data_IF_335146777058
#
_entry.id   IF_335146777058
#
_cell.length_a   1.000
_cell.length_b   1.000
_cell.length_c   1.000
_cell.angle_alpha   90.00
_cell.angle_beta   90.00
_cell.angle_gamma   90.00
#
_symmetry.space_group_name_H-M   'P 1'
#
loop_
_entity.id
_entity.type
_entity.pdbx_description
1 polymer ?
#
# COMPACT_ATOMS: atom_id res chain seq x y z
N UNK A 1 45.64 -41.28 7.89
CA UNK A 1 45.63 -39.73 7.27
C UNK A 1 44.99 -39.10 6.44
N UNK A 2 43.19 -38.58 6.68
CA UNK A 2 42.96 -38.47 5.72
C UNK A 2 42.58 -37.23 5.62
N UNK A 3 43.07 -36.25 4.47
CA UNK A 3 43.46 -34.95 4.20
C UNK A 3 41.72 -34.37 3.99
N UNK A 4 41.65 -33.76 4.40
CA UNK A 4 40.17 -33.25 4.35
C UNK A 4 40.00 -32.34 3.01
N UNK A 5 38.85 -32.91 1.99
CA UNK A 5 38.79 -31.74 1.06
C UNK A 5 38.71 -30.74 1.41
N UNK A 6 39.30 -29.71 0.36
CA UNK A 6 39.30 -27.95 0.61
C UNK A 6 39.31 -27.84 -0.85
N UNK A 7 37.52 -28.10 -1.37
CA UNK A 7 37.05 -27.29 -1.88
C UNK A 7 36.61 -26.25 -1.96
N UNK A 8 36.99 -25.44 -2.72
CA UNK A 8 36.67 -24.09 -2.80
C UNK A 8 34.93 -23.51 -2.01
N UNK A 9 34.17 -23.91 -1.58
CA UNK A 9 32.66 -23.67 -1.13
C UNK A 9 32.39 -22.28 -2.19
N UNK A 10 31.96 -22.81 -3.12
CA UNK A 10 31.28 -21.88 -4.43
C UNK A 10 30.48 -20.67 -3.39
N UNK A 11 30.41 -19.87 -3.53
CA UNK A 11 30.53 -18.38 -2.49
C UNK A 11 29.04 -18.27 -3.60
N UNK A 12 28.14 -19.20 -2.33
CA UNK A 12 26.38 -18.98 -2.30
C UNK A 12 26.20 -16.81 -2.62
N UNK A 13 25.71 -16.92 -3.17
CA UNK A 13 25.34 -15.27 -3.21
C UNK A 13 24.26 -15.46 -1.80
N UNK A 14 24.47 -14.23 -1.23
CA UNK A 14 23.82 -14.02 0.11
C UNK A 14 22.17 -13.70 -0.15
N UNK A 15 21.25 -14.79 1.02
CA UNK A 15 20.40 -14.75 0.71
C UNK A 15 19.22 -13.50 0.82
N UNK A 16 18.80 -13.02 -0.63
CA UNK A 16 18.11 -12.04 -0.70
C UNK A 16 16.35 -11.99 0.30
N UNK A 17 16.50 -10.95 0.77
CA UNK A 17 15.15 -10.50 1.12
C UNK A 17 14.19 -9.22 1.12
N UNK A 18 12.69 -9.46 0.23
CA UNK A 18 12.13 -8.31 -0.08
C UNK A 18 11.04 -7.97 0.95
N UNK A 19 11.30 -6.82 1.50
CA UNK A 19 9.96 -6.22 2.65
C UNK A 19 9.08 -5.23 1.65
N UNK A 20 8.28 -5.44 1.42
CA UNK A 20 7.09 -4.88 1.09
C UNK A 20 6.30 -4.06 1.83
N UNK A 21 5.96 -2.78 1.85
CA UNK A 21 5.65 -1.76 2.70
C UNK A 21 3.78 -2.11 2.43
N UNK A 22 3.02 -1.30 3.47
CA UNK A 22 2.09 -0.76 3.38
C UNK A 22 1.97 0.60 2.04
N UNK A 23 0.39 0.20 1.63
CA UNK A 23 0.27 1.84 0.78
C UNK A 23 -0.92 1.66 -0.02
N UNK A 24 -1.88 0.95 0.33
CA UNK A 24 -2.99 0.66 -0.74
C UNK A 24 -2.67 0.96 -1.99
N UNK A 25 -3.32 1.59 -2.52
CA UNK A 25 -3.26 1.66 -3.94
C UNK A 25 -1.90 2.24 -4.75
N UNK A 26 -1.30 2.99 -4.03
CA UNK A 26 0.63 2.86 -3.95
C UNK A 26 1.34 1.45 -4.32
N UNK A 27 0.28 0.40 -3.64
CA UNK A 27 1.26 -0.84 -4.28
C UNK A 27 1.72 -1.31 -5.54
N UNK A 28 0.98 -0.12 -6.45
CA UNK A 28 1.80 -0.55 -7.77
C UNK A 28 2.67 -0.49 -8.20
N UNK A 29 3.50 0.59 -7.12
CA UNK A 29 4.81 0.90 -7.26
C UNK A 29 5.68 -0.69 -6.63
N UNK A 30 5.00 -1.29 -5.87
CA UNK A 30 5.62 -2.87 -5.78
C UNK A 30 5.72 -3.33 -6.95
N UNK A 31 4.88 -3.67 -7.97
CA UNK A 31 5.02 -4.42 -9.37
C UNK A 31 5.82 -3.60 -10.14
N UNK A 32 6.37 -2.09 -9.99
CA UNK A 32 7.04 -2.19 -10.77
C UNK A 32 8.42 -2.35 -10.34
N UNK A 33 8.81 -2.29 -9.27
CA UNK A 33 9.61 -2.61 -8.60
C UNK A 33 10.37 -4.33 -8.75
N UNK A 34 9.60 -4.64 -8.48
CA UNK A 34 9.19 -6.52 -8.85
C UNK A 34 9.90 -6.84 -10.48
N UNK A 35 9.38 -6.01 -11.64
CA UNK A 35 9.60 -6.16 -12.57
C UNK A 35 10.67 -5.74 -13.20
N UNK A 36 11.64 -4.25 -12.65
CA UNK A 36 12.83 -3.89 -12.53
C UNK A 36 14.22 -5.24 -12.14
N UNK A 37 13.37 -6.32 -10.95
CA UNK A 37 14.09 -7.08 -10.25
C UNK A 37 14.23 -8.41 -11.31
N UNK A 38 12.84 -8.65 -11.58
CA UNK A 38 12.88 -9.39 -12.66
C UNK A 38 13.92 -9.64 -14.25
N UNK A 39 13.90 -8.61 -14.52
CA UNK A 39 13.81 -7.91 -15.76
C UNK A 39 15.70 -7.99 -15.69
N UNK A 40 16.45 -7.93 -14.39
CA UNK A 40 17.48 -7.98 -13.87
C UNK A 40 18.53 -9.04 -13.54
N UNK A 41 17.58 -10.00 -13.54
CA UNK A 41 17.47 -11.73 -12.95
C UNK A 41 17.89 -11.68 -11.38
N UNK A 42 17.41 -10.58 -10.73
CA UNK A 42 17.69 -10.53 -9.25
C UNK A 42 16.42 -11.36 -8.61
N UNK A 43 17.27 -12.40 -8.23
CA UNK A 43 16.54 -13.74 -7.20
C UNK A 43 16.12 -13.52 -5.87
N UNK A 44 14.66 -13.02 -5.20
CA UNK A 44 13.99 -12.78 -4.16
C UNK A 44 14.31 -14.58 -3.62
N UNK A 45 14.82 -14.42 -2.28
CA UNK A 45 14.47 -15.73 -1.64
C UNK A 45 13.54 -15.72 -0.29
N UNK A 46 13.30 -14.49 0.24
CA UNK A 46 12.32 -14.24 1.26
C UNK A 46 11.26 -12.97 0.96
N UNK A 47 10.11 -13.39 1.44
CA UNK A 47 9.40 -12.44 1.30
C UNK A 47 8.50 -12.03 2.60
N UNK A 48 8.35 -10.32 3.38
CA UNK A 48 8.46 -9.68 4.21
C UNK A 48 7.12 -8.75 3.27
N UNK A 49 5.89 -8.94 4.05
CA UNK A 49 4.59 -7.93 3.50
C UNK A 49 3.80 -6.92 4.44
N UNK A 50 3.66 -5.91 4.24
CA UNK A 50 2.57 -5.10 5.26
C UNK A 50 1.10 -4.76 4.19
N UNK A 51 0.32 -5.20 4.74
CA UNK A 51 -1.03 -4.90 4.09
C UNK A 51 -0.74 -4.66 2.45
N UNK A 52 -0.68 -3.65 1.27
CA UNK A 52 -0.61 -4.07 -0.05
C UNK A 52 0.67 -4.53 -0.28
N UNK A 53 1.19 -4.34 0.15
CA UNK A 53 2.96 -5.50 0.79
C UNK A 53 3.03 -7.30 0.60
N UNK A 54 1.89 -7.37 1.54
CA UNK A 54 2.14 -8.73 1.58
C UNK A 54 1.03 -9.52 0.70
N UNK A 55 -0.25 -8.81 -0.23
CA UNK A 55 -0.73 -9.05 -0.78
C UNK A 55 -0.08 -9.28 -1.71
N UNK A 56 0.72 -8.41 -2.35
CA UNK A 56 1.86 -8.47 -3.70
C UNK A 56 3.01 -9.44 -3.11
N UNK A 57 3.48 -10.23 -2.31
CA UNK A 57 4.32 -10.68 -1.78
C UNK A 57 3.65 -12.36 -2.14
N UNK A 58 2.27 -12.48 -1.45
CA UNK A 58 1.47 -13.90 -1.60
C UNK A 58 1.66 -13.92 -3.28
N UNK A 59 0.72 -13.25 -3.86
CA UNK A 59 0.59 -13.27 -5.23
C UNK A 59 1.43 -13.65 -6.03
N UNK A 60 3.00 -13.17 -5.73
CA UNK A 60 4.02 -14.09 -6.64
C UNK A 60 4.12 -15.19 -5.79
N UNK A 61 4.05 -15.84 -4.69
CA UNK A 61 4.32 -17.25 -4.45
C UNK A 61 3.29 -18.21 -4.38
N UNK A 62 1.59 -17.62 -4.33
CA UNK A 62 0.76 -18.52 -4.74
C UNK A 62 0.37 -18.55 -6.35
N UNK A 63 1.35 -18.45 -6.94
CA UNK A 63 1.31 -18.16 -8.86
C UNK A 63 -0.39 -17.94 -9.52
N UNK A 64 -0.37 -16.71 -8.44
CA UNK A 64 -1.89 -15.96 -8.67
C UNK A 64 -1.22 -14.52 -9.23
N UNK A 65 -0.38 -14.23 -9.81
CA UNK A 65 0.49 -12.92 -10.22
C UNK A 65 -0.49 -12.43 -11.23
N UNK A 66 -0.41 -12.95 -12.21
CA UNK A 66 -1.34 -12.31 -13.84
C UNK A 66 -2.65 -12.00 -13.18
N UNK A 67 -3.15 -13.51 -12.92
CA UNK A 67 -4.84 -12.78 -12.83
C UNK A 67 -4.60 -12.20 -11.09
N UNK A 68 -4.08 -11.92 -10.69
CA UNK A 68 -4.47 -10.75 -9.37
C UNK A 68 -4.05 -9.67 -10.28
N UNK A 69 -3.22 -9.18 -10.62
CA UNK A 69 -3.28 -7.82 -11.45
C UNK A 69 -4.37 -7.43 -12.12
N UNK A 70 -4.40 -8.65 -13.00
CA UNK A 70 -5.75 -7.44 -14.13
C UNK A 70 -7.30 -7.64 -13.16
N UNK A 71 -7.14 -8.38 -11.87
CA UNK A 71 -8.38 -8.05 -11.06
C UNK A 71 -8.49 -6.79 -10.73
N UNK A 72 -6.68 -6.27 -10.37
CA UNK A 72 -6.66 -5.15 -9.07
C UNK A 72 -6.62 -4.00 -10.29
N UNK A 73 -6.23 -4.13 -11.39
CA UNK A 73 -6.46 -2.86 -12.84
C UNK A 73 -8.03 -3.33 -12.93
N UNK A 74 -8.51 -4.42 -12.84
CA UNK A 74 -10.23 -4.21 -13.08
C UNK A 74 -10.61 -3.12 -11.50
N UNK A 75 -10.19 -2.87 -10.79
CA UNK A 75 -10.67 -2.30 -9.51
C UNK A 75 -10.94 -0.69 -9.82
N UNK A 76 -12.00 0.13 -10.26
CA UNK A 76 -12.40 1.75 -9.87
C UNK A 76 -11.83 1.57 -8.72
N UNK A 77 -11.68 3.04 -8.56
CA UNK A 77 -12.31 3.79 -7.47
C UNK A 77 -13.34 3.24 -5.90
N UNK A 78 -14.42 3.48 -7.49
CA UNK A 78 -15.92 3.32 -6.97
C UNK A 78 -15.78 1.67 -6.12
N UNK A 79 -15.04 0.55 -6.92
CA UNK A 79 -15.36 -0.87 -6.83
C UNK A 79 -14.26 -1.11 -5.73
N UNK A 80 -12.96 -0.88 -5.87
CA UNK A 80 -12.39 -0.87 -4.53
C UNK A 80 -12.89 -0.31 -3.09
N UNK A 81 -14.04 0.90 -3.08
CA UNK A 81 -14.50 1.14 -2.19
C UNK A 81 -15.45 -0.03 -1.62
N UNK A 82 -16.77 -0.45 -2.61
CA UNK A 82 -17.38 -1.34 -2.66
C UNK A 82 -16.47 -3.18 -2.05
N UNK A 83 -15.69 -2.96 -2.80
CA UNK A 83 -14.68 -4.39 -2.45
C UNK A 83 -14.20 -4.22 -1.01
N UNK A 84 -13.39 -3.02 -0.88
CA UNK A 84 -13.39 -2.83 0.50
C UNK A 84 -14.14 -2.64 2.20
N UNK A 85 -15.81 -2.59 1.53
CA UNK A 85 -16.19 -2.19 2.33
C UNK A 85 -16.74 -0.72 2.98
N UNK A 86 -16.35 0.45 2.04
CA UNK A 86 -17.22 1.51 2.21
C UNK A 86 -18.61 2.01 2.35
N UNK A 87 -19.99 1.43 2.91
CA UNK A 87 -21.10 1.74 2.99
C UNK A 87 -21.40 2.83 4.00
N UNK A 88 -21.73 4.13 3.53
CA UNK A 88 -22.19 5.37 4.21
C UNK A 88 -23.42 4.90 4.45
N UNK A 89 -24.24 4.10 4.50
CA UNK A 89 -25.41 3.17 5.47
C UNK A 89 -25.56 2.68 6.49
N UNK A 90 -25.66 3.41 7.71
CA UNK A 90 -26.05 2.64 8.71
C UNK A 90 -25.16 1.78 9.48
N UNK A 91 -23.80 1.62 9.48
CA UNK A 91 -23.20 0.81 10.23
C UNK A 91 -22.85 -0.32 9.48
N UNK A 92 -23.23 -0.74 8.01
CA UNK A 92 -23.35 -1.27 7.25
C UNK A 92 -21.58 -2.19 7.40
N UNK A 93 -21.11 -2.95 7.69
CA UNK A 93 -19.54 -3.54 6.89
C UNK A 93 -20.17 -4.04 6.08
N UNK A 94 -19.16 -4.04 4.69
CA UNK A 94 -19.42 -4.54 3.82
C UNK A 94 -18.05 -5.93 3.86
N UNK A 95 -18.65 -6.93 3.54
CA UNK A 95 -17.95 -8.38 4.00
C UNK A 95 -16.55 -8.51 3.07
N UNK A 96 -15.30 -8.10 3.87
CA UNK A 96 -14.22 -7.87 3.26
C UNK A 96 -13.92 -9.11 2.26
N UNK A 97 -15.05 -10.53 2.71
CA UNK A 97 -14.32 -11.94 1.90
C UNK A 97 -14.29 -11.72 0.45
N UNK A 98 -15.10 -11.20 -0.12
CA UNK A 98 -15.52 -11.38 -1.67
C UNK A 98 -14.42 -11.09 -2.78
N UNK A 99 -13.17 -9.81 -1.91
CA UNK A 99 -11.67 -10.07 -2.64
C UNK A 99 -11.47 -11.15 -2.39
N UNK A 100 -11.21 -11.56 -0.88
CA UNK A 100 -10.04 -12.90 -0.96
C UNK A 100 -10.76 -13.91 -1.34
N UNK A 101 -11.71 -14.19 -1.61
CA UNK A 101 -12.29 -16.05 -2.08
C UNK A 101 -12.18 -16.07 -3.41
N UNK A 102 -12.32 -14.68 -3.96
CA UNK A 102 -12.00 -14.73 -5.54
C UNK A 102 -10.71 -15.88 -5.63
N UNK A 103 -9.72 -15.54 -4.87
CA UNK A 103 -8.24 -16.88 -4.94
C UNK A 103 -8.43 -17.47 -4.09
N UNK A 104 -9.80 -17.89 -3.30
CA UNK A 104 -9.34 -19.05 -2.26
C UNK A 104 -9.22 -20.42 -3.06
N UNK A 105 -9.45 -21.01 -4.00
CA UNK A 105 -8.86 -22.16 -4.61
C UNK A 105 -7.29 -22.08 -4.96
N UNK A 106 -6.59 -21.03 -4.82
CA UNK A 106 -5.55 -20.92 -4.86
C UNK A 106 -4.59 -20.89 -3.36
N UNK A 107 -5.50 -20.58 -2.30
CA UNK A 107 -4.73 -20.29 -0.74
C UNK A 107 -3.92 -21.77 -0.68
N UNK A 108 -2.71 -21.65 -0.13
CA UNK A 108 -1.86 -22.40 0.57
C UNK A 108 -1.80 -21.94 2.22
N UNK A 109 -1.30 -23.23 3.10
CA UNK A 109 -0.56 -22.70 4.16
C UNK A 109 0.84 -21.97 3.81
N UNK A 110 1.20 -21.21 4.31
CA UNK A 110 2.47 -20.25 4.31
C UNK A 110 3.85 -21.15 4.78
N UNK A 111 3.50 -22.00 4.95
CA UNK A 111 4.96 -23.46 5.54
C UNK A 111 4.53 -23.66 3.98
N UNK A 112 3.86 -24.21 3.41
CA UNK A 112 3.97 -24.95 1.96
C UNK A 112 4.42 -23.87 0.87
N UNK A 113 4.41 -22.64 0.87
CA UNK A 113 5.15 -21.83 -0.42
C UNK A 113 5.94 -21.92 -0.45
N UNK A 114 6.60 -21.89 -2.14
CA UNK A 114 8.10 -22.04 -2.55
C UNK A 114 8.86 -21.59 -1.93
N UNK A 115 8.80 -20.49 -1.57
CA UNK A 115 9.70 -19.41 -0.39
C UNK A 115 9.35 -18.82 0.63
N UNK A 116 10.04 -18.53 2.02
CA UNK A 116 10.02 -18.23 2.95
C UNK A 116 9.36 -16.89 2.74
N UNK A 117 7.95 -16.57 3.47
CA UNK A 117 6.90 -15.53 3.48
C UNK A 117 6.15 -15.31 4.63
N UNK A 118 5.95 -14.09 5.61
CA UNK A 118 4.88 -13.82 6.29
C UNK A 118 4.55 -12.35 6.15
N UNK A 119 3.54 -11.95 6.62
CA UNK A 119 3.31 -10.85 6.65
C UNK A 119 2.99 -9.93 8.00
N UNK A 120 2.56 -8.86 8.39
CA UNK A 120 2.84 -8.14 9.32
C UNK A 120 1.36 -7.42 9.95
N UNK A 121 0.27 -8.14 10.80
CA UNK A 121 -0.20 -7.50 11.49
C UNK A 121 -0.20 -6.49 12.76
N UNK A 122 -1.07 -6.08 13.45
CA UNK A 122 -1.23 -5.36 14.62
C UNK A 122 -2.40 -6.10 15.53
N UNK A 123 -1.98 -6.17 16.43
CA UNK A 123 -2.97 -6.86 17.68
C UNK A 123 -3.98 -5.46 18.36
N UNK A 124 -4.94 -5.75 17.90
CA UNK A 124 -5.73 -4.58 18.55
C UNK A 124 -5.70 -3.92 20.27
N UNK A 125 -5.04 -5.49 20.99
CA UNK A 125 -5.56 -5.12 22.01
C UNK A 125 -4.17 -5.11 22.80
N UNK A 126 -3.38 -5.26 22.06
CA UNK A 126 -1.94 -4.75 22.55
C UNK A 126 -1.33 -3.67 21.98
N UNK A 127 -1.49 -3.30 20.71
CA UNK A 127 -0.49 -2.91 19.63
C UNK A 127 0.75 -3.15 19.35
N UNK A 128 0.80 -4.22 19.54
CA UNK A 128 2.32 -4.91 19.15
C UNK A 128 2.10 -5.56 17.60
N UNK A 129 3.15 -6.03 16.87
CA UNK A 129 3.19 -6.40 15.72
C UNK A 129 3.07 -7.71 16.05
N UNK A 130 2.57 -8.79 15.21
CA UNK A 130 1.97 -9.72 15.06
C UNK A 130 2.80 -10.37 13.84
N UNK A 131 3.74 -11.42 13.52
CA UNK A 131 4.20 -12.20 12.23
C UNK A 131 3.16 -12.95 12.08
N UNK A 132 2.74 -13.08 10.78
CA UNK A 132 1.84 -14.18 10.26
C UNK A 132 2.31 -14.90 9.41
N UNK A 133 3.57 -16.15 9.82
CA UNK A 133 4.04 -17.14 9.09
C UNK A 133 4.01 -18.35 9.03
N UNK A 134 2.41 -18.59 9.66
CA UNK A 134 1.81 -19.91 9.45
C UNK A 134 0.33 -19.85 8.86
N UNK A 135 0.14 -21.59 8.78
CA UNK A 135 -1.52 -21.23 7.98
C UNK A 135 -2.10 -20.37 6.74
N UNK A 136 -2.91 -20.20 6.52
CA UNK A 136 -3.37 -20.03 5.38
C UNK A 136 -2.84 -18.63 4.51
N UNK A 137 -2.38 -18.29 3.60
CA UNK A 137 -1.64 -17.40 3.13
C UNK A 137 -2.76 -15.75 2.78
N UNK A 138 -3.49 -16.35 2.11
CA UNK A 138 -4.80 -14.86 2.16
C UNK A 138 -5.52 -14.68 3.24
N UNK A 139 -5.99 -15.68 4.09
CA UNK A 139 -6.01 -14.90 5.56
C UNK A 139 -4.88 -14.01 6.51
N UNK A 140 -3.72 -14.66 6.21
CA UNK A 140 -2.77 -13.64 6.61
C UNK A 140 -2.98 -12.53 6.01
N UNK A 141 -2.60 -12.20 4.56
CA UNK A 141 -2.82 -11.18 3.62
C UNK A 141 -3.92 -10.10 4.30
N UNK A 142 -5.19 -11.12 4.28
CA UNK A 142 -6.27 -10.59 4.94
C UNK A 142 -6.42 -9.38 6.19
N UNK A 143 -5.81 -10.53 7.42
CA UNK A 143 -5.30 -9.85 8.74
C UNK A 143 -4.14 -8.58 8.50
N UNK A 144 -3.63 -8.80 7.48
CA UNK A 144 -2.32 -7.58 6.85
C UNK A 144 -2.99 -6.91 6.88
N UNK A 145 -3.86 -6.42 6.13
CA UNK A 145 -4.37 -5.74 5.08
C UNK A 145 -5.98 -5.15 6.45
N UNK A 146 -6.27 -5.45 7.39
CA UNK A 146 -7.41 -4.54 8.00
C UNK A 146 -6.83 -3.52 8.40
N UNK A 147 -7.30 -2.00 7.24
CA UNK A 147 -7.06 -1.26 7.34
C UNK A 147 -8.46 -0.30 8.68
N UNK A 148 -8.41 0.20 9.56
CA UNK A 148 -9.49 0.42 10.43
C UNK A 148 -10.22 1.38 9.22
N UNK A 149 -11.25 1.58 9.76
CA UNK A 149 -12.74 2.44 9.07
C UNK A 149 -13.08 1.84 8.05
N UNK A 150 -12.01 0.81 7.14
CA UNK A 150 -12.10 0.17 5.91
C UNK A 150 -12.63 -0.94 5.65
N UNK A 151 -11.81 -1.86 6.39
CA UNK A 151 -12.06 -3.31 6.80
C UNK A 151 -12.64 -3.43 8.51
N UNK A 152 -13.04 -4.31 8.54
CA UNK A 152 -13.44 -4.68 9.80
C UNK A 152 -11.84 -5.54 10.83
N UNK A 153 -11.81 -5.70 11.86
CA UNK A 153 -10.42 -6.33 12.01
C UNK A 153 -11.00 -7.79 11.95
N UNK A 154 -9.28 -8.61 11.49
CA UNK A 154 -9.53 -9.92 11.21
C UNK A 154 -9.55 -10.74 12.63
N UNK A 155 -10.54 -11.49 13.06
CA UNK A 155 -10.49 -12.82 13.71
C UNK A 155 -9.14 -14.00 13.36
N UNK A 156 -8.11 -14.13 13.86
CA UNK A 156 -6.97 -14.63 13.91
C UNK A 156 -6.32 -15.33 15.14
N UNK A 157 -6.65 -16.97 14.89
CA UNK A 157 -5.69 -17.78 15.87
C UNK A 157 -3.91 -17.83 15.89
N UNK A 158 -3.49 -17.30 16.71
CA UNK A 158 -2.23 -17.26 17.18
C UNK A 158 -2.06 -18.18 18.65
N UNK A 159 -1.41 -19.92 17.71
CA UNK A 159 -1.02 -20.31 18.79
C UNK A 159 -2.56 -21.01 19.59
N UNK A 160 -2.88 -20.86 20.64
CA UNK A 160 -4.05 -21.24 21.68
C UNK A 160 -4.98 -20.20 21.49
N UNK A 161 -4.48 -18.78 21.41
CA UNK A 161 -5.12 -17.55 21.79
C UNK A 161 -5.96 -17.05 20.37
N UNK A 162 -7.05 -16.46 20.54
CA UNK A 162 -7.95 -15.46 19.67
C UNK A 162 -7.32 -14.02 19.55
N UNK A 163 -6.99 -13.61 18.39
CA UNK A 163 -6.36 -12.36 18.54
C UNK A 163 -7.45 -11.37 17.29
N UNK A 164 -7.91 -10.15 17.74
CA UNK A 164 -8.47 -8.82 16.60
C UNK A 164 -7.16 -8.69 16.10
N UNK A 165 -7.02 -8.43 14.77
CA UNK A 165 -5.43 -7.93 14.31
C UNK A 165 -6.59 -6.67 13.52
N UNK A 166 -5.55 -5.54 13.23
CA UNK A 166 -5.97 -4.66 12.10
C UNK A 166 -4.64 -4.46 11.42
N UNK A 167 -4.34 -3.79 10.67
CA UNK A 167 -3.60 -3.57 9.25
C UNK A 167 -2.19 -3.42 10.19
N UNK A 168 -1.03 -4.47 9.79
CA UNK A 168 0.18 -4.19 10.19
C UNK A 168 0.77 -2.44 9.21
N UNK A 169 0.23 -1.67 9.39
CA UNK A 169 0.87 -0.11 9.12
C UNK A 169 0.67 0.60 9.99
N UNK A 170 0.21 -0.12 11.37
CA UNK A 170 -0.47 0.12 12.19
C UNK A 170 0.65 0.25 13.47
N UNK A 171 1.42 -0.94 13.16
CA UNK A 171 2.45 -1.44 14.40
C UNK A 171 4.04 -1.63 13.84
N UNK A 172 4.20 -1.83 12.50
CA UNK A 172 5.37 -2.29 11.24
C UNK A 172 5.14 -1.91 9.89
N UNK A 173 5.03 -0.61 9.31
CA UNK A 173 4.70 -0.07 7.86
C UNK A 173 5.19 -1.26 6.62
N UNK A 174 6.82 -1.08 6.95
CA UNK A 174 8.07 -1.67 6.26
C UNK A 174 8.99 -3.02 7.24
N UNK A 175 8.35 -4.02 6.84
CA UNK A 175 8.65 -4.69 8.11
C UNK A 175 10.00 -5.52 7.56
N UNK A 176 11.40 -4.95 7.79
CA UNK A 176 12.67 -5.12 7.37
C UNK A 176 13.03 -6.57 8.56
N UNK A 177 12.86 -6.13 9.94
CA UNK A 177 13.18 -6.93 10.85
C UNK A 177 12.34 -8.63 10.51
N UNK A 178 11.57 -8.15 9.77
CA UNK A 178 10.73 -9.84 9.89
C UNK A 178 11.05 -10.73 8.28
N UNK A 179 11.79 -9.89 7.56
CA UNK A 179 12.67 -10.04 6.50
C UNK A 179 13.67 -10.95 7.10
N UNK A 180 14.35 -10.00 7.55
CA UNK A 180 16.00 -10.64 8.49
C UNK A 180 15.09 -12.18 9.30
N UNK A 181 14.11 -12.13 10.05
CA UNK A 181 13.67 -13.20 11.19
C UNK A 181 13.40 -14.32 10.01
N UNK A 182 13.09 -14.49 9.12
CA UNK A 182 13.00 -15.40 7.93
C UNK A 182 14.07 -15.53 7.31
N UNK A 183 15.47 -15.00 7.74
CA UNK A 183 16.93 -15.63 7.32
C UNK A 183 17.16 -14.87 6.41
N UNK A 184 16.76 -13.64 5.76
CA UNK A 184 17.25 -13.04 4.82
C UNK A 184 18.94 -12.54 5.12
N UNK A 185 19.78 -12.31 4.68
CA UNK A 185 20.83 -12.25 4.87
C UNK A 185 21.06 -10.49 4.29
N UNK A 186 20.46 -10.46 3.15
CA UNK A 186 20.22 -8.42 3.11
C UNK A 186 19.11 -8.50 2.47
N UNK A 187 17.96 -7.43 2.95
CA UNK A 187 17.27 -7.01 2.68
C UNK A 187 17.13 -5.55 1.39
N UNK A 188 16.51 -5.85 0.60
CA UNK A 188 15.73 -4.71 0.04
C UNK A 188 14.51 -3.88 0.50
N UNK A 189 14.01 -3.11 1.01
CA UNK A 189 12.90 -2.64 1.60
C UNK A 189 12.07 -1.64 0.13
N UNK A 190 10.67 -1.69 0.01
CA UNK A 190 10.49 -0.91 -0.67
C UNK A 190 9.54 -0.03 0.60
N UNK A 191 9.54 1.45 0.55
CA UNK A 191 8.54 1.84 1.40
C UNK A 191 7.60 3.37 0.77
N UNK A 192 6.35 3.05 0.38
CA UNK A 192 5.25 3.58 0.17
C UNK A 192 4.86 4.62 0.86
N UNK A 193 5.37 4.91 1.88
CA UNK A 193 4.64 5.86 3.24
C UNK A 193 5.53 7.53 3.30
N UNK A 194 5.52 7.96 2.02
CA UNK A 194 6.55 9.16 2.50
C UNK A 194 5.69 9.92 2.83
N UNK A 195 6.19 10.81 4.00
CA UNK A 195 5.63 11.88 4.75
C UNK A 195 5.32 13.09 3.89
N UNK A 196 5.80 13.63 2.96
CA UNK A 196 5.25 14.15 1.81
C UNK A 196 3.89 14.23 0.49
N UNK A 197 3.07 12.70 1.16
CA UNK A 197 1.79 12.64 1.08
C UNK A 197 0.85 13.36 1.38
N UNK A 198 0.86 14.13 2.57
CA UNK A 198 0.25 14.23 3.91
C UNK A 198 0.12 15.84 3.56
N UNK A 199 1.10 16.62 3.21
CA UNK A 199 1.50 17.88 2.92
C UNK A 199 0.94 18.54 1.82
N UNK A 200 0.96 17.58 0.65
CA UNK A 200 0.44 18.18 -1.00
C UNK A 200 -1.10 17.87 -0.71
N UNK A 201 -1.42 17.45 -0.23
CA UNK A 201 -3.59 17.09 0.07
C UNK A 201 -3.76 18.36 0.41
N UNK A 202 -2.95 18.57 1.77
CA UNK A 202 -3.70 20.11 2.20
C UNK A 202 -2.91 21.47 1.98
N UNK A 203 -1.79 20.81 1.26
CA UNK A 203 -1.10 22.53 0.67
C UNK A 203 -1.51 22.84 -0.57
N UNK A 204 -2.87 22.64 -1.22
CA UNK A 204 -3.60 23.57 -1.42
C UNK A 204 -3.09 24.72 -1.94
N UNK A 205 -2.24 25.37 -2.23
CA UNK A 205 -2.13 27.35 -2.58
C UNK A 205 -3.64 27.77 -2.10
N UNK A 206 -3.56 28.39 -0.75
CA UNK A 206 -4.68 28.96 -0.24
C UNK A 206 -4.95 30.33 -1.77
N UNK A 207 -5.48 29.73 -2.27
CA UNK A 207 -6.32 30.35 -3.65
C UNK A 207 -7.61 30.84 -2.58
N UNK A 208 -7.46 31.93 -1.61
CA UNK A 208 -8.64 33.04 -1.41
C UNK A 208 -8.77 33.58 -3.34
N UNK A 209 -9.08 32.20 -3.82
CA UNK A 209 -10.33 32.31 -4.61
C UNK A 209 -11.64 33.19 -3.66
N UNK A 210 -11.11 34.72 -3.71
CA UNK A 210 -12.67 35.22 -3.97
C UNK A 210 -13.50 34.55 -5.11
N UNK A 211 -14.66 33.68 -3.64
CA UNK A 211 -15.66 33.39 -4.87
C UNK A 211 -16.66 34.59 -5.30
N UNK A 212 -16.42 35.45 -6.54
CA UNK A 212 -17.01 36.04 -6.82
C UNK A 212 -18.56 36.71 -6.16
N UNK A 213 -19.25 37.42 -4.88
CA UNK A 213 -20.58 36.75 -4.72
C UNK A 213 -21.23 36.81 -6.33
N UNK A 214 -21.81 35.56 -6.46
CA UNK A 214 -22.80 35.27 -7.65
C UNK A 214 -23.51 36.38 -8.03
N UNK A 215 -23.07 37.04 -9.16
CA UNK A 215 -23.88 38.41 -9.69
C UNK A 215 -25.54 37.86 -9.43
N UNK A 216 -26.43 39.10 -8.93
CA UNK A 216 -27.63 38.40 -8.57
C UNK A 216 -29.03 38.30 -9.79
N UNK A 217 -28.16 38.47 -10.95
CA UNK A 217 -28.75 38.60 -12.38
C UNK A 217 -27.67 37.32 -13.36
N UNK A 218 -26.80 37.05 -12.70
CA UNK A 218 -26.87 35.44 -13.93
C UNK A 218 -27.71 34.53 -13.58
N UNK A 219 -28.16 34.13 -14.31
CA UNK A 219 -29.35 33.49 -14.08
C UNK A 219 -28.47 32.06 -14.10
N UNK A 220 -29.14 31.15 -13.05
CA UNK A 220 -28.42 30.08 -12.32
C UNK A 220 -28.64 28.86 -13.76
N UNK A 221 -27.09 28.78 -14.30
CA UNK A 221 -27.27 27.49 -14.87
C UNK A 221 -26.91 26.18 -14.22
N UNK A 222 -27.79 24.93 -14.45
CA UNK A 222 -27.62 24.00 -14.01
C UNK A 222 -28.89 23.14 -13.85
N UNK A 223 -28.53 22.04 -13.46
CA UNK A 223 -29.54 20.72 -13.60
C UNK A 223 -31.04 21.17 -12.61
N UNK A 224 -30.91 22.68 -11.80
CA UNK A 224 -31.55 23.12 -10.64
C UNK A 224 -32.41 24.23 -10.77
N UNK A 225 -31.98 24.92 -12.22
CA UNK A 225 -32.63 26.06 -12.96
C UNK A 225 -34.36 26.08 -12.96
N UNK A 226 -34.49 25.54 -13.34
CA UNK A 226 -36.31 25.17 -13.67
C UNK A 226 -36.75 25.33 -12.23
N UNK A 227 -36.05 24.65 -11.22
CA UNK A 227 -36.99 25.04 -9.77
C UNK A 227 -36.71 26.18 -8.79
N UNK A 228 -35.19 26.62 -9.29
CA UNK A 228 -35.13 28.10 -8.55
C UNK A 228 -36.09 28.97 -9.58
N UNK A 229 -36.35 29.34 -10.67
CA UNK A 229 -37.77 29.71 -11.22
C UNK A 229 -39.26 29.61 -10.57
N UNK A 230 -39.53 28.25 -9.89
CA UNK A 230 -40.50 28.29 -9.86
C UNK A 230 -41.26 28.70 -8.04
N UNK A 231 -40.26 28.94 -7.20
CA UNK A 231 -40.57 29.10 -5.90
C UNK A 231 -39.79 30.65 -5.79
N UNK A 232 -40.86 31.93 -5.41
CA UNK A 232 -40.56 33.22 -4.33
C UNK A 232 -39.36 33.33 -4.08
N UNK A 233 -38.93 34.86 -3.45
CA UNK A 233 -38.01 35.00 -2.76
C UNK A 233 -37.36 34.10 -1.83
N UNK A 234 -38.16 33.70 -0.56
CA UNK A 234 -37.99 33.53 0.62
C UNK A 234 -37.20 32.00 0.20
N UNK A 235 -37.32 31.00 -0.73
CA UNK A 235 -36.51 29.77 -0.88
C UNK A 235 -35.51 29.97 -1.97
N UNK A 236 -35.59 31.28 -2.89
CA UNK A 236 -33.73 31.54 -3.32
C UNK A 236 -32.82 31.59 -1.87
N UNK A 237 -33.29 32.42 -0.81
CA UNK A 237 -32.27 32.78 0.16
C UNK A 237 -31.69 30.64 0.53
N UNK A 238 -32.56 29.97 1.18
CA UNK A 238 -32.51 29.29 1.44
C UNK A 238 -31.65 28.15 0.34
N UNK A 239 -31.86 28.40 -0.91
CA UNK A 239 -30.97 27.42 -1.92
C UNK A 239 -29.60 28.42 -2.21
N UNK A 240 -29.69 29.27 -1.85
CA UNK A 240 -28.14 30.32 -1.11
C UNK A 240 -27.51 29.19 -0.15
N UNK A 241 -28.09 29.48 0.69
CA UNK A 241 -27.94 28.83 1.93
C UNK A 241 -26.91 27.32 1.83
N UNK A 242 -27.87 27.08 1.39
CA UNK A 242 -27.52 25.38 1.06
C UNK A 242 -26.42 25.38 0.36
N UNK A 243 -26.58 26.11 -1.07
CA UNK A 243 -25.36 26.21 -1.92
C UNK A 243 -23.94 26.71 -1.27
N UNK A 244 -23.86 27.85 -0.37
CA UNK A 244 -22.66 28.45 0.19
C UNK A 244 -22.70 27.54 1.70
N UNK A 245 -23.28 26.69 2.17
CA UNK A 245 -23.11 25.61 3.21
C UNK A 245 -22.13 24.47 2.53
N UNK A 246 -22.77 23.76 1.22
CA UNK A 246 -21.79 23.02 0.55
C UNK A 246 -20.42 23.72 -0.15
N UNK A 247 -20.53 24.78 -0.23
CA UNK A 247 -19.33 25.64 -1.10
C UNK A 247 -18.12 25.02 0.48
N UNK A 248 -18.68 25.58 1.32
CA UNK A 248 -18.01 25.69 2.76
C UNK A 248 -17.71 24.32 3.25
N UNK A 249 -18.64 23.41 2.91
CA UNK A 249 -18.18 21.87 3.40
C UNK A 249 -17.37 21.00 2.03
N UNK A 250 -16.96 22.00 0.87
CA UNK A 250 -16.41 20.92 0.39
C UNK A 250 -14.85 22.11 0.89
N UNK A 251 -14.68 23.07 1.33
CA UNK A 251 -13.20 23.82 1.43
C UNK A 251 -12.95 22.95 2.85
N UNK A 252 -13.63 22.01 3.80
CA UNK A 252 -12.89 21.68 4.35
C UNK A 252 -12.76 19.88 4.66
N UNK A 253 -11.40 19.78 5.17
CA UNK A 253 -11.59 17.98 5.04
C UNK A 253 -12.79 17.38 5.45
N UNK A 254 -13.55 16.51 4.87
CA UNK A 254 -14.35 15.71 5.47
C UNK A 254 -13.69 14.61 7.05
N UNK A 255 -14.59 13.97 7.51
CA UNK A 255 -14.05 13.13 8.37
C UNK A 255 -13.26 11.89 8.23
N UNK A 256 -14.09 11.18 7.00
CA UNK A 256 -13.13 10.09 6.71
C UNK A 256 -11.53 10.55 5.89
N UNK A 257 -12.14 11.52 5.10
CA UNK A 257 -10.22 12.08 4.49
C UNK A 257 -9.60 12.23 5.72
N UNK A 258 -9.95 13.24 6.27
CA UNK A 258 -8.91 13.44 7.84
C UNK A 258 -8.32 12.23 8.35
N UNK A 259 -9.29 11.03 8.68
CA UNK A 259 -9.33 10.46 9.39
C UNK A 259 -7.78 9.27 8.71
N UNK A 260 -8.16 9.09 7.11
CA UNK A 260 -7.63 8.39 6.42
C UNK A 260 -5.69 9.22 5.90
N UNK A 261 -6.21 10.94 6.01
CA UNK A 261 -4.85 11.36 6.02
C UNK A 261 -4.11 11.24 7.61
N UNK A 262 -4.84 11.00 8.60
CA UNK A 262 -3.73 11.08 10.22
C UNK A 262 -3.22 8.97 9.78
N UNK A 263 -3.67 8.37 9.21
CA UNK A 263 -3.48 7.01 9.26
C UNK A 263 -2.10 7.26 8.61
N UNK A 264 -2.20 7.64 7.19
CA UNK A 264 -0.76 7.92 6.45
C UNK A 264 0.25 8.50 7.03
N UNK A 265 -0.15 9.92 7.70
CA UNK A 265 0.66 10.42 8.73
C UNK A 265 1.62 9.43 9.96
N UNK A 266 0.98 8.65 9.86
CA UNK A 266 1.52 8.07 11.27
C UNK A 266 1.99 6.87 10.95
N UNK A 267 1.71 6.26 9.72
CA UNK A 267 2.52 5.02 8.83
C UNK A 267 3.74 5.61 8.61
N UNK A 268 3.68 6.97 7.85
CA UNK A 268 4.76 7.79 7.51
C UNK A 268 5.79 7.70 8.52
N UNK A 269 5.28 8.43 9.51
CA UNK A 269 6.42 8.80 10.66
C UNK A 269 6.63 7.62 11.21
N UNK A 270 6.27 6.37 11.66
CA UNK A 270 6.66 5.08 11.96
C UNK A 270 7.46 4.29 10.84
N UNK A 271 6.83 4.43 9.65
CA UNK A 271 8.21 3.89 8.80
C UNK A 271 9.10 4.75 8.67
N UNK A 272 9.70 5.69 9.04
CA UNK A 272 10.64 6.63 8.62
C UNK A 272 11.79 6.25 10.52
N UNK A 273 10.81 6.82 11.65
CA UNK A 273 11.13 6.30 12.69
C UNK A 273 11.83 4.45 12.74
N UNK A 274 11.13 3.25 12.14
CA UNK A 274 12.02 2.38 12.13
C UNK A 274 12.87 2.59 11.37
N UNK A 275 12.94 2.78 10.08
CA UNK A 275 13.82 2.68 8.77
C UNK A 275 15.49 3.50 9.98
N UNK A 276 15.13 3.98 10.75
CA UNK A 276 16.53 3.96 11.60
C UNK A 276 16.93 2.57 12.76
N UNK A 277 16.03 2.01 13.11
CA UNK A 277 16.51 0.97 13.71
C UNK A 277 16.10 -0.69 13.01
N UNK A 278 15.59 -0.96 12.28
CA UNK A 278 15.52 -1.65 11.15
C UNK A 278 16.00 -1.49 9.87
N UNK A 279 17.32 -1.24 9.56
CA UNK A 279 18.24 -1.07 8.30
C UNK A 279 18.59 -1.81 7.60
N UNK A 280 17.60 -1.96 6.26
CA UNK A 280 17.54 -2.36 5.23
C UNK A 280 19.05 -2.24 4.51
N UNK A 281 19.42 -3.23 3.54
CA UNK A 281 20.69 -2.33 2.97
C UNK A 281 20.46 -2.12 1.94
N UNK A 282 19.41 -1.76 1.25
CA UNK A 282 18.68 -1.08 0.03
C UNK A 282 17.20 -0.60 0.84
N UNK A 283 17.14 0.51 0.67
CA UNK A 283 15.53 1.18 0.69
C UNK A 283 14.95 1.81 -0.66
N UNK A 284 14.42 1.52 -1.17
CA UNK A 284 13.60 2.27 -2.17
C UNK A 284 12.47 3.04 -1.55
N UNK A 285 12.25 4.46 -2.30
CA UNK A 285 11.32 5.14 -1.37
C UNK A 285 10.89 5.64 -2.74
N UNK A 286 9.75 5.77 -3.01
CA UNK A 286 9.56 5.60 -5.14
C UNK A 286 8.41 7.26 -4.06
N UNK A 287 8.65 8.26 -5.00
CA UNK A 287 7.63 9.46 -4.99
C UNK A 287 6.56 9.32 -5.55
N UNK A 288 5.73 8.98 -4.33
CA UNK A 288 3.74 8.79 -4.93
C UNK A 288 3.23 9.72 -4.08
N UNK A 289 3.70 11.32 -4.26
CA UNK A 289 3.36 12.34 -4.05
C UNK A 289 2.38 12.96 -4.70
N UNK A 290 2.14 12.43 -6.04
CA UNK A 290 1.29 13.02 -6.70
C UNK A 290 -0.07 12.27 -6.82
N UNK A 291 -0.39 11.20 -5.98
CA UNK A 291 -1.73 10.97 -5.66
C UNK A 291 -1.70 9.90 -4.51
N UNK A 292 -3.23 9.95 -3.88
CA UNK A 292 -3.90 9.67 -2.65
C UNK A 292 -3.53 8.06 -2.74
N UNK A 293 -3.53 7.45 -1.59
CA UNK A 293 -3.53 5.95 -1.18
C UNK A 293 -4.95 5.22 -1.71
N UNK A 294 -5.96 6.31 -2.46
CA UNK A 294 -6.75 5.69 -2.58
C UNK A 294 -6.98 5.67 -3.92
N UNK A 295 -6.01 6.32 -4.67
CA UNK A 295 -6.17 6.70 -6.19
C UNK A 295 -5.60 5.23 -7.27
N UNK A 296 -6.93 4.64 -7.08
CA UNK A 296 -6.39 3.22 -7.87
C UNK A 296 -6.53 3.14 -9.29
N UNK A 297 -6.82 4.20 -9.78
CA UNK A 297 -6.78 4.96 -11.75
C UNK A 297 -5.67 4.98 -11.76
N UNK A 298 -4.91 5.31 -10.78
CA UNK A 298 -3.38 5.71 -10.93
C UNK A 298 -2.05 4.14 -11.02
N UNK A 299 -2.87 2.92 -12.01
CA UNK A 299 -1.67 2.08 -11.16
C UNK A 299 -0.73 2.22 -12.49
N UNK A 300 -0.93 2.61 -13.51
CA UNK A 300 0.57 2.70 -14.12
C UNK A 300 1.19 3.80 -13.94
N UNK A 301 0.98 4.92 -13.59
CA UNK A 301 1.98 6.17 -13.00
C UNK A 301 2.64 5.45 -11.47
N UNK A 302 1.61 4.95 -10.84
CA UNK A 302 2.80 4.39 -9.72
C UNK A 302 3.71 3.08 -10.15
N UNK A 303 3.26 2.49 -11.11
CA UNK A 303 4.34 1.07 -11.83
C UNK A 303 5.29 1.53 -12.04
N UNK A 304 5.07 2.63 -13.22
CA UNK A 304 6.17 3.52 -13.89
C UNK A 304 7.58 4.13 -12.51
N UNK A 305 6.91 4.65 -11.79
CA UNK A 305 7.53 5.46 -10.25
C UNK A 305 8.43 3.94 -9.95
N UNK A 306 8.02 3.34 -9.57
CA UNK A 306 8.35 2.29 -8.54
C UNK A 306 9.82 1.27 -9.69
N UNK A 307 9.40 1.33 -10.62
CA UNK A 307 10.18 0.91 -11.97
C UNK A 307 11.40 1.94 -11.66
N UNK A 308 11.17 3.08 -12.21
CA UNK A 308 12.16 4.41 -12.02
C UNK A 308 13.16 4.20 -10.69
N UNK A 309 12.23 4.48 -9.65
CA UNK A 309 13.01 3.77 -8.29
C UNK A 309 14.07 2.84 -8.48
N UNK A 310 13.72 1.99 -8.45
CA UNK A 310 14.73 0.94 -9.05
C UNK A 310 15.63 0.40 -9.85
N UNK A 311 15.39 1.28 -11.44
CA UNK A 311 16.20 1.72 -11.78
C UNK A 311 17.38 2.67 -11.35
N UNK A 312 17.02 4.00 -10.55
CA UNK A 312 17.77 4.99 -10.00
C UNK A 312 18.86 4.43 -8.98
N UNK A 313 18.64 3.12 -8.29
CA UNK A 313 19.55 2.63 -7.52
C UNK A 313 19.74 1.00 -8.03
N UNK A 314 20.31 0.67 -9.18
CA UNK A 314 20.14 -0.77 -9.67
C UNK A 314 21.33 -0.92 -9.37
N UNK A 315 22.66 -0.55 -9.17
CA UNK A 315 24.02 -1.19 -8.98
C UNK A 315 23.87 -1.37 -7.55
N UNK A 316 22.77 -0.81 -6.96
CA UNK A 316 22.89 -1.24 -5.04
C UNK A 316 22.51 -2.04 -5.35
N UNK A 317 21.48 -2.49 -5.78
CA UNK A 317 20.35 -3.73 -5.96
C UNK A 317 21.04 -4.58 -6.55
N UNK A 318 21.83 -4.60 -7.46
CA UNK A 318 22.60 -5.80 -7.98
C UNK A 318 23.88 -6.18 -7.32
N UNK A 319 24.54 -5.40 -6.29
CA UNK A 319 25.73 -5.77 -5.16
C UNK A 319 24.87 -6.04 -4.27
N UNK A 320 23.89 -5.65 -3.66
CA UNK A 320 23.52 -6.71 -2.26
C UNK A 320 22.54 -8.17 -3.11
N UNK A 321 22.13 -8.21 -4.37
CA UNK A 321 21.92 -9.47 -4.70
C UNK A 321 22.99 -10.37 -5.32
N UNK A 322 24.43 -9.81 -4.48
CA UNK A 322 25.69 -10.78 -5.22
C UNK A 322 25.57 -11.01 -7.07
N UNK A 323 25.04 -9.95 -7.51
CA UNK A 323 25.28 -9.93 -9.09
C UNK A 323 26.43 -8.75 -9.30
N UNK A 324 27.86 -9.16 -9.92
CA UNK A 324 28.50 -8.56 -10.44
C UNK A 324 28.02 -7.44 -10.99
N UNK A 325 28.23 -6.08 -10.91
CA UNK A 325 27.85 -4.78 -11.53
C UNK A 325 28.37 -5.18 -13.35
N UNK A 326 27.55 -4.90 -13.74
CA UNK A 326 27.87 -5.24 -15.64
C UNK A 326 28.86 -4.01 -16.22
N UNK A 327 30.25 -4.45 -16.05
CA UNK A 327 31.27 -3.37 -15.85
C UNK A 327 31.45 -3.06 -17.20
N UNK A 328 30.90 -3.78 -18.42
CA UNK A 328 31.02 -4.02 -20.11
C UNK A 328 29.84 -3.00 -20.36
N UNK A 329 29.81 -1.83 -20.10
CA UNK A 329 28.89 -0.52 -20.54
C UNK A 329 29.45 0.67 -19.96
N UNK A 330 30.33 0.53 -19.21
CA UNK A 330 30.99 2.05 -19.24
C UNK A 330 32.54 2.01 -19.90
N UNK A 331 32.52 2.65 -21.36
CA UNK A 331 33.51 3.26 -21.83
C UNK A 331 33.14 3.44 -23.32
N UNK A 332 32.10 3.99 -23.93
CA UNK A 332 32.37 4.65 -25.26
C UNK A 332 31.52 5.54 -25.35
N UNK A 333 31.22 6.85 -24.55
CA UNK A 333 30.82 7.47 -25.07
C UNK A 333 31.50 8.86 -24.53
#
# INVERSE_FOLDING_TARGET
MHRPDSSPKTSERPRLGLALGSGAARGWAHVGVLRALDEWGVEVDVYAGCSVGALIGAARLLDIWDPFLDWARSLSAIDAMATFGISLSRGGVVNPDKAFTRFAEHDKPIEELPKPFAAVATDLATGHEVWLDRGSALNACRASSSVPMILQAARYQVGYTEHWLIDGGASNPVPVNLARALGAERVISVDLNTVTLALSRFNRPNTTAVIPAPDPDEGLTGPFAPLAKAFGGAKRDLVRRMALARAKSQAQPQLFETAAATIDIIQGQLAQARAYIDVADVRLTPDLSCASAAAFDHHEEFERIGYETAQAQKQEILAVAGLAPDISKSDDE
#
